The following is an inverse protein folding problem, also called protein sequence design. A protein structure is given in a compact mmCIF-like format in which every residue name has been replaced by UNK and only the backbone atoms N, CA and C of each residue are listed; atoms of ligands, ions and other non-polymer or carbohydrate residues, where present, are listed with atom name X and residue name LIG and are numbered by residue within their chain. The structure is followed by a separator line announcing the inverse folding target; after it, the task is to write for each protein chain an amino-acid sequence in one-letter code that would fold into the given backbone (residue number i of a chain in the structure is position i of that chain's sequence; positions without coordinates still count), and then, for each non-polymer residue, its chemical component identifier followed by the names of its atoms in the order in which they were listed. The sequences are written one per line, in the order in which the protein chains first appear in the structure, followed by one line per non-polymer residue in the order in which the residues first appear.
data_IF_715926619029
#
_entry.id   IF_715926619029
#
_cell.length_a   1.000
_cell.length_b   1.000
_cell.length_c   1.000
_cell.angle_alpha   90.00
_cell.angle_beta   90.00
_cell.angle_gamma   90.00
#
_symmetry.space_group_name_H-M   'P 1'
#
loop_
_entity.id
_entity.type
_entity.pdbx_description
1 polymer ?
#
# COMPACT_ATOMS: atom_id res chain seq x y z
N UNK A 1 -14.90 -19.53 18.51
CA UNK A 1 -13.62 -19.57 19.12
C UNK A 1 -12.71 -18.57 18.04
N UNK A 2 -12.90 -17.18 18.48
CA UNK A 2 -11.68 -16.03 17.97
C UNK A 2 -10.31 -16.47 18.57
N UNK A 3 -9.62 -16.69 17.27
CA UNK A 3 -8.93 -17.65 17.18
C UNK A 3 -7.11 -16.94 17.93
N UNK A 4 -7.15 -17.83 18.59
CA UNK A 4 -5.77 -17.04 19.94
C UNK A 4 -5.00 -17.11 19.01
N UNK A 5 -4.68 -18.37 17.74
CA UNK A 5 -3.34 -18.28 16.81
C UNK A 5 -3.54 -16.94 16.22
N UNK A 6 -4.63 -16.29 15.77
CA UNK A 6 -4.78 -15.68 14.66
C UNK A 6 -3.39 -13.94 15.67
N UNK A 7 -4.06 -14.44 17.01
CA UNK A 7 -4.05 -12.63 17.82
C UNK A 7 -2.40 -12.96 18.09
N UNK A 8 -1.72 -14.28 18.38
CA UNK A 8 -0.35 -14.15 18.45
C UNK A 8 0.65 -14.17 17.29
N UNK A 9 -0.19 -14.75 16.14
CA UNK A 9 0.38 -14.07 14.72
C UNK A 9 0.70 -12.94 14.41
N UNK A 10 -0.54 -12.00 14.89
CA UNK A 10 -0.18 -10.47 15.13
C UNK A 10 0.44 -9.97 15.77
N UNK A 11 0.70 -10.29 16.98
CA UNK A 11 1.54 -9.83 18.12
C UNK A 11 2.99 -9.94 17.78
N UNK A 12 3.23 -10.90 16.89
CA UNK A 12 4.52 -11.85 16.07
C UNK A 12 4.67 -10.86 15.35
N UNK A 13 3.88 -10.43 14.03
CA UNK A 13 4.03 -9.52 13.57
C UNK A 13 3.97 -8.29 13.44
N UNK A 14 3.38 -7.77 14.94
CA UNK A 14 3.54 -6.30 15.25
C UNK A 14 5.22 -6.44 15.84
N UNK A 15 5.78 -7.49 16.26
CA UNK A 15 7.09 -7.32 17.14
C UNK A 15 8.50 -7.19 16.19
N UNK A 16 8.32 -8.06 14.76
CA UNK A 16 9.02 -8.21 14.03
C UNK A 16 9.49 -6.83 13.79
N UNK A 17 8.44 -6.22 13.08
CA UNK A 17 8.50 -4.77 12.48
C UNK A 17 9.27 -4.10 13.24
N UNK A 18 8.92 -3.67 14.71
CA UNK A 18 9.43 -3.23 15.56
C UNK A 18 10.91 -3.59 15.53
N UNK A 19 11.64 -4.91 15.88
CA UNK A 19 13.18 -5.25 15.73
C UNK A 19 13.05 -5.06 14.39
N UNK A 20 12.72 -5.08 13.34
CA UNK A 20 13.63 -4.68 11.58
C UNK A 20 14.06 -2.98 12.18
N UNK A 21 13.13 -1.89 12.88
CA UNK A 21 13.32 -0.76 12.90
C UNK A 21 14.29 -0.24 13.91
N UNK A 22 14.05 -0.50 14.65
CA UNK A 22 15.23 -0.56 16.12
C UNK A 22 16.46 -1.35 16.88
N UNK A 23 16.87 -2.47 15.11
CA UNK A 23 17.79 -3.04 15.45
C UNK A 23 19.25 -1.75 14.61
N UNK A 24 20.48 -2.44 15.19
CA UNK A 24 21.58 -1.32 15.01
C UNK A 24 22.46 -2.28 13.72
N UNK A 25 22.22 -3.29 13.86
CA UNK A 25 22.93 -4.46 12.88
C UNK A 25 22.04 -4.77 11.55
N UNK A 26 22.67 -4.77 10.52
CA UNK A 26 22.06 -5.13 9.62
C UNK A 26 21.57 -6.63 9.63
N UNK A 27 21.94 -7.34 10.53
CA UNK A 27 21.81 -9.02 10.85
C UNK A 27 20.34 -9.07 11.60
N UNK A 28 20.44 -7.93 12.32
CA UNK A 28 19.54 -7.95 12.74
C UNK A 28 17.82 -7.00 12.11
N UNK A 29 18.41 -6.32 11.14
CA UNK A 29 17.11 -6.16 10.04
C UNK A 29 16.71 -7.36 9.77
N UNK A 30 17.76 -7.88 8.83
CA UNK A 30 17.44 -9.31 8.35
C UNK A 30 16.44 -10.56 9.49
N UNK A 31 17.14 -10.48 10.84
CA UNK A 31 16.11 -11.61 11.74
C UNK A 31 14.87 -11.36 11.62
N UNK A 32 14.83 -9.65 11.99
CA UNK A 32 13.23 -9.27 12.03
C UNK A 32 12.63 -9.15 10.47
N UNK A 33 12.83 -9.15 9.30
CA UNK A 33 12.22 -9.29 8.21
C UNK A 33 12.02 -10.63 8.01
N UNK A 34 12.21 -11.92 8.62
CA UNK A 34 12.20 -13.41 8.34
C UNK A 34 11.12 -13.50 9.60
N UNK A 35 11.05 -13.32 10.58
CA UNK A 35 9.95 -13.39 11.43
C UNK A 35 8.76 -12.58 11.18
N UNK A 36 8.94 -11.65 10.22
CA UNK A 36 7.36 -10.95 9.92
C UNK A 36 6.80 -11.78 8.89
N UNK A 37 7.63 -12.42 7.81
CA UNK A 37 7.51 -13.35 6.41
C UNK A 37 6.53 -14.34 7.84
N UNK A 38 7.50 -15.45 8.33
CA UNK A 38 6.96 -16.62 9.40
C UNK A 38 5.44 -16.07 9.77
N UNK A 39 5.92 -14.99 11.08
CA UNK A 39 4.63 -14.67 10.92
C UNK A 39 3.43 -14.20 10.20
N UNK A 40 3.45 -13.93 8.80
CA UNK A 40 2.37 -13.31 7.95
C UNK A 40 1.62 -14.39 7.25
N UNK A 41 2.75 -15.77 7.01
CA UNK A 41 1.53 -17.12 6.49
C UNK A 41 0.80 -17.47 7.28
N UNK A 42 0.89 -18.17 7.93
CA UNK A 42 -0.06 -18.55 9.09
C UNK A 42 -1.23 -17.73 8.92
N UNK A 43 -1.29 -16.66 9.11
CA UNK A 43 -1.99 -15.22 8.65
C UNK A 43 -3.43 -15.46 7.58
N UNK A 44 -1.81 -15.54 6.10
CA UNK A 44 -2.78 -15.82 5.03
C UNK A 44 -3.61 -17.44 4.87
N UNK A 45 -2.59 -18.35 5.47
CA UNK A 45 -3.51 -19.91 4.79
C UNK A 45 -4.82 -19.69 6.00
N UNK A 46 -5.71 -20.27 5.20
CA UNK A 46 -7.20 -20.77 5.85
C UNK A 46 -7.14 -22.26 5.46
N UNK A 47 -7.55 -23.37 6.24
CA UNK A 47 -7.13 -24.42 6.65
C UNK A 47 -8.41 -25.41 5.25
N UNK A 48 -8.99 -24.44 4.36
CA UNK A 48 -9.92 -25.22 4.18
C UNK A 48 -10.01 -24.70 2.48
N UNK A 49 -9.24 -23.53 2.37
CA UNK A 49 -9.48 -22.67 0.78
C UNK A 49 -7.47 -23.00 -0.26
N UNK A 50 -7.52 -24.08 -1.09
CA UNK A 50 -6.33 -24.29 -2.16
C UNK A 50 -6.33 -22.79 -2.55
N UNK A 51 -6.89 -21.74 -2.68
CA UNK A 51 -6.27 -20.39 -3.35
C UNK A 51 -5.46 -19.45 -2.65
N UNK A 52 -6.15 -20.00 -1.15
CA UNK A 52 -5.13 -19.12 -0.14
C UNK A 52 -3.76 -20.13 0.43
N UNK A 53 -4.07 -21.25 0.30
CA UNK A 53 -2.75 -22.01 0.10
C UNK A 53 -2.23 -21.83 -0.85
N UNK A 54 -1.97 -21.56 -2.11
CA UNK A 54 -1.27 -21.16 -3.42
C UNK A 54 -0.66 -19.99 -3.59
N UNK A 55 -1.54 -18.90 -2.56
CA UNK A 55 -1.18 -17.12 -2.23
C UNK A 55 0.04 -17.67 -0.99
N UNK A 56 -0.09 -17.94 -0.57
CA UNK A 56 0.89 -18.16 0.80
C UNK A 56 1.82 -18.79 0.33
N UNK A 57 1.95 -19.82 -0.58
CA UNK A 57 3.42 -20.59 -0.83
C UNK A 57 4.10 -19.53 -1.95
N UNK A 58 3.01 -18.43 -2.60
CA UNK A 58 3.85 -18.08 -3.72
C UNK A 58 4.55 -16.74 -2.56
N UNK A 59 3.59 -15.97 -1.98
CA UNK A 59 4.00 -14.88 -0.80
C UNK A 59 5.78 -15.90 -0.03
N UNK A 60 5.57 -17.09 0.26
CA UNK A 60 6.76 -17.62 1.10
C UNK A 60 8.15 -17.39 -0.20
N UNK A 61 7.87 -17.95 -1.44
CA UNK A 61 9.12 -18.06 -2.36
C UNK A 61 9.30 -16.91 -2.58
N UNK A 62 8.65 -15.88 -2.97
CA UNK A 62 9.22 -14.64 -3.30
C UNK A 62 9.86 -13.69 -2.05
N UNK A 63 9.52 -13.95 -1.18
CA UNK A 63 9.89 -13.00 0.21
C UNK A 63 11.26 -13.67 0.75
N UNK A 64 10.93 -14.87 0.65
CA UNK A 64 12.74 -16.06 0.75
C UNK A 64 13.98 -16.05 0.29
N UNK A 65 13.39 -15.62 -1.03
CA UNK A 65 14.00 -15.14 -2.08
C UNK A 65 14.82 -13.82 -1.96
N UNK A 66 13.96 -12.86 -1.71
CA UNK A 66 14.19 -11.46 -1.36
C UNK A 66 15.03 -11.56 -0.03
N UNK A 67 15.10 -12.24 1.18
CA UNK A 67 15.87 -12.09 2.49
C UNK A 67 16.86 -12.89 2.04
N UNK A 68 17.13 -14.37 1.42
CA UNK A 68 18.53 -14.63 0.98
C UNK A 68 19.26 -13.71 -0.12
N UNK A 69 18.84 -12.93 -0.67
CA UNK A 69 19.68 -12.17 -1.80
C UNK A 69 20.08 -10.61 -0.57
N UNK A 70 19.09 -10.23 0.40
CA UNK A 70 19.58 -9.49 1.35
C UNK A 70 20.51 -9.63 2.17
N UNK A 71 20.54 -11.05 2.33
CA UNK A 71 21.60 -11.29 3.66
C UNK A 71 22.92 -11.80 2.57
N UNK A 72 22.25 -12.19 1.63
CA UNK A 72 24.27 -11.93 0.42
C UNK A 72 24.30 -10.83 0.08
N UNK A 73 23.73 -9.81 0.57
CA UNK A 73 24.30 -8.43 -0.04
C UNK A 73 25.14 -7.65 1.11
N UNK A 74 24.74 -8.29 2.46
CA UNK A 74 24.95 -7.88 3.60
C UNK A 74 26.85 -8.41 4.13
N UNK A 75 26.59 -9.51 3.66
CA UNK A 75 27.96 -10.55 3.29
C UNK A 75 28.73 -9.98 2.62
N UNK A 76 28.44 -9.33 1.45
CA UNK A 76 29.00 -9.19 0.74
C UNK A 76 29.75 -7.60 0.68
N UNK A 77 28.81 -6.95 1.36
CA UNK A 77 29.15 -5.67 1.90
C UNK A 77 30.10 -5.59 3.25
N UNK A 78 30.23 -6.57 4.55
CA UNK A 78 30.82 -7.29 5.10
C UNK A 78 32.08 -7.53 4.78
N UNK A 79 32.18 -8.22 3.23
CA UNK A 79 33.70 -8.78 2.95
C UNK A 79 34.07 -7.48 2.23
N UNK A 80 33.94 -7.06 1.36
CA UNK A 80 34.48 -5.61 0.72
C UNK A 80 35.10 -4.64 1.67
N UNK A 81 34.36 -4.56 2.85
CA UNK A 81 34.46 -3.12 3.88
C UNK A 81 35.98 -3.65 4.88
N UNK A 82 36.23 -5.26 4.96
CA UNK A 82 37.46 -5.75 5.33
C UNK A 82 38.72 -5.64 4.43
N UNK A 83 39.01 -5.16 3.16
CA UNK A 83 39.62 -5.63 2.27
C UNK A 83 40.44 -4.22 1.53
N UNK A 84 39.51 -3.54 1.61
CA UNK A 84 40.01 -1.50 1.05
C UNK A 84 39.64 -0.26 1.64
N UNK A 85 40.68 0.06 1.98
CA UNK A 85 40.48 1.56 2.61
C UNK A 85 40.00 2.32 1.73
N UNK A 86 39.53 2.20 0.19
CA UNK A 86 38.54 3.39 -0.32
C UNK A 86 37.23 2.45 -0.82
N UNK A 87 36.52 3.12 0.30
CA UNK A 87 34.95 3.18 0.80
C UNK A 87 33.80 3.56 -0.34
N UNK A 88 34.56 4.73 -0.89
CA UNK A 88 33.56 5.10 -1.51
C UNK A 88 32.76 4.67 -3.11
N UNK A 89 33.86 3.83 -3.81
CA UNK A 89 33.41 3.88 -5.27
C UNK A 89 33.03 2.46 -5.25
N UNK A 90 33.36 1.49 -4.90
CA UNK A 90 32.95 0.14 -5.12
C UNK A 90 31.39 0.01 -4.50
N UNK A 91 31.04 0.75 -3.70
CA UNK A 91 29.67 0.01 -2.71
C UNK A 91 28.64 0.54 -3.56
N UNK A 92 28.06 1.25 -4.42
CA UNK A 92 27.08 0.97 -5.84
C UNK A 92 26.45 -0.04 -6.26
N UNK A 93 27.11 -0.92 -6.13
CA UNK A 93 26.52 -1.92 -6.89
C UNK A 93 25.78 -2.82 -5.66
N UNK A 94 26.57 -3.14 -4.77
CA UNK A 94 25.75 -3.93 -3.50
C UNK A 94 24.48 -2.91 -3.12
N UNK A 95 24.65 -1.89 -3.30
CA UNK A 95 23.71 -0.79 -2.55
C UNK A 95 22.69 -0.98 -3.68
N UNK A 96 22.80 -0.84 -5.02
CA UNK A 96 21.91 -1.55 -5.62
C UNK A 96 21.15 -3.13 -5.42
N UNK A 97 22.37 -4.20 -5.22
CA UNK A 97 21.44 -5.41 -4.65
C UNK A 97 20.17 -5.01 -3.88
N UNK A 98 21.05 -4.34 -2.86
CA UNK A 98 20.21 -4.36 -1.23
C UNK A 98 18.63 -3.76 -1.99
N UNK A 99 19.14 -2.69 -2.52
CA UNK A 99 17.86 -1.65 -2.38
C UNK A 99 16.68 -2.68 -3.40
N UNK A 100 17.31 -3.28 -4.29
CA UNK A 100 16.65 -4.19 -5.34
C UNK A 100 15.62 -5.35 -4.57
N UNK A 101 16.48 -5.96 -3.45
CA UNK A 101 15.79 -6.93 -2.74
C UNK A 101 14.35 -6.18 -1.63
N UNK A 102 14.71 -4.86 -1.17
CA UNK A 102 13.91 -4.25 -0.20
C UNK A 102 12.64 -3.93 -1.06
N UNK A 103 13.24 -3.44 -2.69
CA UNK A 103 11.91 -3.53 -3.79
C UNK A 103 10.94 -4.38 -3.96
N UNK A 104 11.53 -5.94 -3.91
CA UNK A 104 10.92 -6.81 -4.11
C UNK A 104 9.93 -7.28 -3.44
N UNK A 105 10.93 -6.88 -1.82
CA UNK A 105 9.71 -6.80 -0.76
C UNK A 105 8.27 -6.36 -0.46
N UNK A 106 8.69 -4.84 -1.09
CA UNK A 106 7.50 -4.08 -1.31
C UNK A 106 6.45 -4.10 -2.40
N UNK A 107 6.83 -5.11 -3.50
CA UNK A 107 5.96 -5.59 -4.18
C UNK A 107 6.44 -3.94 -5.62
N UNK A 108 7.32 -3.28 -5.81
CA UNK A 108 7.89 -2.38 -6.59
C UNK A 108 8.03 -2.92 -7.86
N UNK A 109 7.53 -2.25 -9.06
CA UNK A 109 8.31 -2.72 -10.24
C UNK A 109 9.53 -2.27 -10.59
N UNK A 110 9.87 -3.65 -10.78
CA UNK A 110 9.68 -4.47 -11.99
C UNK A 110 9.77 -5.84 -11.16
N UNK A 111 9.76 -5.76 -9.88
CA UNK A 111 9.33 -6.93 -9.28
C UNK A 111 7.80 -7.20 -8.34
N UNK A 112 7.00 -6.54 -9.57
CA UNK A 112 5.44 -6.76 -8.82
C UNK A 112 4.50 -7.71 -8.94
N UNK A 113 4.72 -8.75 -10.31
CA UNK A 113 3.92 -9.56 -10.28
C UNK A 113 3.45 -10.32 -9.03
N UNK A 114 4.55 -10.68 -8.17
CA UNK A 114 3.57 -11.63 -7.18
C UNK A 114 2.18 -10.59 -6.32
N UNK A 115 2.58 -9.90 -6.34
CA UNK A 115 1.68 -8.47 -5.77
C UNK A 115 0.04 -9.02 -5.90
N UNK A 116 -0.61 -8.40 -7.32
CA UNK A 116 -1.86 -9.06 -7.45
C UNK A 116 -2.32 -10.05 -7.83
N UNK A 117 -1.37 -10.84 -7.68
CA UNK A 117 -2.04 -12.28 -7.91
C UNK A 117 -2.26 -13.00 -6.43
N UNK A 118 -1.01 -12.13 -5.75
CA UNK A 118 -1.44 -12.61 -4.21
C UNK A 118 -3.24 -12.16 -3.14
N UNK A 119 -2.59 -10.80 -3.86
CA UNK A 119 -3.99 -10.23 -3.71
C UNK A 119 -5.34 -10.19 -3.92
N UNK A 120 -5.52 -11.25 -5.29
CA UNK A 120 -6.60 -11.57 -5.64
C UNK A 120 -7.88 -12.86 -4.44
N UNK A 121 -6.36 -13.53 -3.98
CA UNK A 121 -6.76 -14.82 -3.39
C UNK A 121 -6.97 -14.46 -1.79
N UNK A 122 -6.51 -13.02 -1.06
CA UNK A 122 -6.58 -12.95 -0.31
C UNK A 122 -7.90 -12.41 0.84
N UNK A 123 -8.24 -12.74 1.90
CA UNK A 123 -9.32 -11.90 2.92
C UNK A 123 -8.93 -10.66 2.61
N UNK A 124 -9.71 -9.60 2.98
CA UNK A 124 -10.20 -8.39 3.15
C UNK A 124 -9.20 -7.73 4.13
N UNK A 125 -8.85 -8.18 5.28
CA UNK A 125 -8.12 -7.75 6.33
C UNK A 125 -6.78 -8.58 5.77
N UNK A 126 -6.32 -9.59 5.45
CA UNK A 126 -5.15 -10.04 4.87
C UNK A 126 -4.32 -8.76 3.87
N UNK A 127 -4.76 -8.72 3.44
CA UNK A 127 -5.10 -7.86 1.90
C UNK A 127 -4.87 -6.82 2.75
N UNK A 128 -5.45 -5.83 3.64
CA UNK A 128 -5.15 -4.39 4.75
C UNK A 128 -3.84 -4.82 4.80
N UNK A 129 -3.33 -5.62 5.68
CA UNK A 129 -2.25 -6.10 5.83
C UNK A 129 -0.91 -6.72 5.02
N UNK A 130 -1.31 -6.69 3.92
CA UNK A 130 -0.50 -7.06 2.95
C UNK A 130 -0.17 -5.63 2.50
N UNK A 131 -0.97 -4.48 2.10
CA UNK A 131 -1.05 -3.40 1.50
C UNK A 131 -0.40 -2.03 2.47
N UNK A 132 -0.71 -2.13 3.87
CA UNK A 132 -0.20 -1.27 4.24
C UNK A 132 1.13 -2.02 5.32
N UNK A 133 0.83 -2.57 6.18
CA UNK A 133 1.95 -3.05 7.42
C UNK A 133 2.78 -3.46 7.24
N UNK A 134 2.81 -4.56 5.86
CA UNK A 134 3.98 -4.96 5.13
C UNK A 134 5.04 -3.89 4.26
N UNK A 135 4.56 -2.74 4.23
CA UNK A 135 5.41 -1.92 3.91
C UNK A 135 5.97 -1.21 4.52
N UNK A 136 5.76 -1.00 6.37
CA UNK A 136 6.39 -0.06 7.16
C UNK A 136 8.15 -0.51 6.88
N UNK A 137 8.14 -2.00 7.59
CA UNK A 137 9.80 -2.31 7.64
C UNK A 137 10.55 -2.13 6.54
N UNK A 138 10.32 -2.79 5.10
CA UNK A 138 10.84 -2.28 4.10
C UNK A 138 11.39 -0.99 3.98
N UNK A 139 10.02 0.23 3.87
CA UNK A 139 9.81 1.80 4.14
C UNK A 139 10.95 1.98 4.29
N UNK A 140 11.25 2.00 6.08
CA UNK A 140 12.09 2.41 6.74
C UNK A 140 13.72 1.74 6.31
N UNK A 141 13.75 0.75 6.10
CA UNK A 141 15.02 -0.10 5.39
C UNK A 141 15.83 1.19 4.60
N UNK A 142 14.56 1.39 3.38
CA UNK A 142 15.04 2.15 1.96
C UNK A 142 15.70 3.19 2.24
N UNK A 143 15.05 4.06 3.42
CA UNK A 143 15.07 5.56 3.81
C UNK A 143 16.78 5.78 4.12
N UNK A 144 17.56 4.87 5.33
CA UNK A 144 18.75 4.77 5.54
C UNK A 144 19.86 4.56 4.02
N UNK A 145 19.25 3.81 2.85
CA UNK A 145 20.53 3.68 1.95
C UNK A 145 19.33 4.14 0.75
N UNK A 146 18.82 4.92 1.14
CA UNK A 146 18.26 5.28 -0.88
C UNK A 146 18.94 6.58 -0.93
N UNK A 147 19.42 7.06 -2.21
CA UNK A 147 20.16 7.82 -2.65
C UNK A 147 19.93 8.31 -3.94
N UNK A 148 20.17 9.54 -4.75
CA UNK A 148 19.03 9.75 -6.33
C UNK A 148 20.00 9.04 -7.34
N UNK A 149 19.92 7.83 -7.61
CA UNK A 149 20.53 7.22 -8.89
C UNK A 149 19.13 7.18 -9.99
N UNK A 150 19.91 7.28 -10.99
CA UNK A 150 19.36 6.31 -12.24
C UNK A 150 18.78 5.34 -12.15
N UNK A 151 18.93 4.44 -11.18
CA UNK A 151 18.46 3.18 -10.75
C UNK A 151 16.99 3.12 -10.03
N UNK A 152 17.00 3.83 -9.24
CA UNK A 152 15.48 4.37 -8.15
C UNK A 152 14.84 5.25 -8.90
N UNK A 153 15.40 6.54 -10.16
CA UNK A 153 13.86 6.88 -11.08
C UNK A 153 13.55 6.28 -12.17
N UNK A 154 14.09 5.20 -12.11
CA UNK A 154 13.51 3.86 -13.05
C UNK A 154 12.69 3.19 -12.60
N UNK A 155 13.01 3.12 -11.36
CA UNK A 155 12.01 1.97 -10.19
C UNK A 155 10.58 2.88 -10.44
N UNK A 156 10.91 4.35 -10.06
CA UNK A 156 9.94 5.18 -10.38
C UNK A 156 8.99 5.29 -10.87
N UNK A 157 9.67 5.34 -12.12
CA UNK A 157 9.14 5.37 -13.27
C UNK A 157 8.17 4.06 -14.01
N UNK A 158 8.87 2.95 -13.58
CA UNK A 158 8.59 1.48 -13.90
C UNK A 158 7.17 1.18 -12.80
N UNK A 159 7.13 1.58 -11.59
CA UNK A 159 6.59 1.64 -10.76
C UNK A 159 4.66 2.39 -11.12
N UNK A 160 5.17 3.26 -11.45
CA UNK A 160 3.84 4.44 -11.74
C UNK A 160 3.13 4.01 -13.21
N UNK A 161 4.21 3.59 -13.72
CA UNK A 161 3.88 3.07 -15.49
C UNK A 161 2.80 1.66 -15.51
N UNK A 162 3.18 0.88 -14.55
CA UNK A 162 2.94 -0.11 -14.44
C UNK A 162 1.63 -0.53 -13.53
N UNK A 163 2.00 0.60 -12.59
CA UNK A 163 0.92 0.81 -11.50
C UNK A 163 -0.44 1.25 -11.96
N UNK A 164 -0.65 2.21 -12.94
CA UNK A 164 -2.05 3.00 -14.01
C UNK A 164 -2.14 1.87 -14.81
N UNK A 165 -1.18 1.43 -16.08
CA UNK A 165 -1.55 0.67 -17.09
C UNK A 165 -2.40 -0.40 -16.43
N UNK A 166 -1.60 -1.51 -15.62
CA UNK A 166 -2.20 -2.43 -15.14
C UNK A 166 -3.47 -2.51 -14.45
N UNK A 167 -3.80 -1.35 -13.68
CA UNK A 167 -5.12 -1.56 -13.04
C UNK A 167 -5.97 -1.25 -14.18
N UNK A 168 -6.24 -0.66 -15.21
CA UNK A 168 -7.11 -0.01 -16.17
C UNK A 168 -7.82 -1.78 -16.67
N UNK A 169 -7.25 -2.75 -16.75
CA UNK A 169 -7.60 -4.29 -17.42
C UNK A 169 -8.43 -4.25 -16.32
N UNK A 170 -7.95 -4.56 -15.02
CA UNK A 170 -9.05 -5.25 -13.88
C UNK A 170 -10.06 -5.29 -13.61
N UNK A 171 -11.00 -6.15 -13.54
CA UNK A 171 -12.29 -6.43 -12.50
C UNK A 171 -12.28 -6.66 -10.97
N UNK A 172 -11.60 -7.14 -10.98
CA UNK A 172 -11.41 -7.96 -9.46
C UNK A 172 -10.92 -6.29 -8.58
N UNK A 173 -11.72 -6.16 -7.16
CA UNK A 173 -11.49 -4.68 -6.81
C UNK A 173 -9.91 -5.01 -6.09
N UNK A 174 -9.55 -6.37 -5.51
CA UNK A 174 -8.54 -6.51 -4.95
C UNK A 174 -7.44 -6.37 -6.10
N UNK A 175 -7.12 -6.97 -7.25
CA UNK A 175 -5.69 -6.73 -8.12
C UNK A 175 -6.07 -5.13 -8.37
N UNK A 176 -6.96 -4.23 -8.51
CA UNK A 176 -7.02 -3.15 -8.76
C UNK A 176 -6.19 -1.99 -7.19
N UNK A 177 -6.62 -2.47 -6.68
CA UNK A 177 -6.22 -1.86 -5.02
C UNK A 177 -4.45 -2.09 -5.04
N UNK A 178 -4.49 -3.65 -5.67
CA UNK A 178 -2.99 -3.86 -5.80
C UNK A 178 -1.85 -3.33 -6.42
N UNK A 179 -2.76 -3.17 -7.69
CA UNK A 179 -2.12 -2.06 -8.97
C UNK A 179 -1.59 -0.46 -8.28
N UNK A 180 -3.09 -0.15 -7.90
CA UNK A 180 -2.99 1.25 -7.34
C UNK A 180 -1.78 1.58 -6.15
N UNK A 181 -1.78 0.21 -5.57
CA UNK A 181 -0.30 0.13 -4.14
C UNK A 181 0.54 0.41 -4.89
N UNK A 182 1.07 -0.43 -6.12
CA UNK A 182 2.24 0.17 -6.92
C UNK A 182 2.29 1.31 -7.33
N UNK A 183 1.31 1.79 -7.88
CA UNK A 183 1.61 3.44 -8.55
C UNK A 183 2.01 4.20 -7.00
N UNK A 184 1.27 3.99 -5.95
CA UNK A 184 1.25 4.77 -4.38
C UNK A 184 2.91 4.50 -4.04
N UNK A 185 3.61 3.14 -4.57
CA UNK A 185 4.54 2.75 -4.01
C UNK A 185 5.84 4.05 -5.02
N UNK A 186 5.24 4.12 -6.15
CA UNK A 186 6.00 5.30 -6.88
C UNK A 186 6.31 6.86 -5.90
N UNK A 187 5.03 7.50 -5.51
CA UNK A 187 4.86 8.44 -4.73
C UNK A 187 5.47 8.36 -3.91
N UNK A 188 5.37 7.52 -2.76
CA UNK A 188 6.44 6.92 -1.51
C UNK A 188 8.09 6.81 -1.90
N UNK A 189 8.35 6.45 -2.68
CA UNK A 189 9.39 6.48 -3.24
C UNK A 189 10.15 8.02 -3.76
N UNK A 190 9.37 8.50 -4.46
CA UNK A 190 9.54 10.17 -4.68
C UNK A 190 9.65 10.89 -3.81
N UNK A 191 9.29 10.64 -2.48
CA UNK A 191 9.13 11.54 -1.08
C UNK A 191 9.77 11.12 -0.43
N UNK A 192 10.47 9.83 -0.40
CA UNK A 192 11.89 9.50 0.38
C UNK A 192 13.08 9.81 -0.11
N UNK A 193 13.25 10.16 -1.57
CA UNK A 193 14.23 11.23 -2.00
C UNK A 193 14.15 12.43 -1.54
N UNK A 194 13.24 13.23 -1.32
CA UNK A 194 13.14 14.55 -0.96
C UNK A 194 12.91 14.54 0.61
N UNK A 195 12.71 14.18 1.86
CA UNK A 195 12.02 13.99 3.16
C UNK A 195 11.00 12.96 3.70
N UNK A 196 11.96 12.09 4.49
CA UNK A 196 12.00 11.05 5.33
C UNK A 196 9.92 11.61 5.94
N UNK A 197 10.39 12.90 6.16
CA UNK A 197 8.56 13.23 7.22
C UNK A 197 7.86 13.64 5.81
N UNK A 198 7.95 13.61 4.50
CA UNK A 198 6.95 14.05 3.68
C UNK A 198 6.36 12.03 3.28
N UNK A 199 7.25 11.86 3.41
CA UNK A 199 6.93 10.12 3.14
C UNK A 199 6.01 9.81 4.20
N UNK A 200 6.38 9.78 5.37
CA UNK A 200 5.40 9.74 6.85
C UNK A 200 4.37 9.87 6.65
N UNK A 201 4.26 11.16 6.02
CA UNK A 201 2.49 12.13 5.64
C UNK A 201 2.39 11.00 4.70
N UNK A 202 2.79 10.99 3.48
CA UNK A 202 2.09 10.16 2.09
C UNK A 202 1.95 8.67 3.08
N UNK A 203 2.63 8.41 3.46
CA UNK A 203 2.23 6.48 4.10
C UNK A 203 0.99 6.42 5.14
N UNK A 204 0.90 7.17 5.90
CA UNK A 204 -0.20 7.42 7.01
C UNK A 204 -1.71 7.91 6.07
N UNK A 205 -1.17 8.79 5.39
CA UNK A 205 -2.61 9.28 4.46
C UNK A 205 -3.07 8.15 3.88
N UNK A 206 -2.11 7.57 3.07
CA UNK A 206 -2.50 6.48 2.50
C UNK A 206 -3.17 4.96 2.99
N UNK A 207 -2.23 4.70 4.30
CA UNK A 207 -2.83 3.87 4.97
C UNK A 207 -4.51 4.03 6.03
N UNK A 208 -4.89 5.50 5.98
CA UNK A 208 -6.05 5.69 6.54
C UNK A 208 -7.24 5.39 5.39
N UNK A 209 -6.97 5.72 4.31
CA UNK A 209 -8.25 5.96 2.82
C UNK A 209 -7.86 4.16 2.66
N UNK A 210 -6.82 3.53 2.35
CA UNK A 210 -7.20 1.84 2.60
C UNK A 210 -8.06 1.35 3.53
N UNK A 211 -7.86 1.75 5.14
CA UNK A 211 -8.20 1.15 5.98
C UNK A 211 -10.03 1.45 5.76
N UNK A 212 -10.63 2.85 5.58
CA UNK A 212 -11.89 3.07 5.14
C UNK A 212 -12.26 2.49 3.69
N UNK A 213 -11.70 2.17 2.54
CA UNK A 213 -12.24 1.26 1.66
C UNK A 213 -12.36 0.03 2.03
N UNK A 214 -11.31 -0.63 2.50
CA UNK A 214 -11.52 -2.19 2.92
C UNK A 214 -12.02 -2.54 3.99
N UNK A 215 -12.91 -1.50 4.66
CA UNK A 215 -13.86 -1.88 5.91
C UNK A 215 -15.00 -2.02 5.15
N UNK A 216 -15.17 -1.36 4.29
CA UNK A 216 -16.57 -1.27 3.67
C UNK A 216 -16.46 -2.56 2.61
N UNK A 217 -15.85 -2.51 1.89
CA UNK A 217 -15.65 -4.10 1.04
C UNK A 217 -15.47 -5.49 1.76
N UNK A 218 -15.09 -5.31 2.90
CA UNK A 218 -15.15 -6.60 3.79
C UNK A 218 -16.44 -6.54 4.46
N UNK A 219 -17.35 -5.38 5.10
CA UNK A 219 -18.90 -5.46 5.74
C UNK A 219 -19.53 -6.10 4.22
N UNK A 220 -19.42 -5.79 3.61
CA UNK A 220 -20.51 -6.65 2.04
C UNK A 220 -19.60 -7.52 1.39
N UNK A 221 -18.49 -8.06 1.69
CA UNK A 221 -18.00 -9.31 0.66
C UNK A 221 -17.32 -8.91 -0.17
N UNK A 222 -17.61 -7.30 -1.15
CA UNK A 222 -17.78 -7.15 -2.25
C UNK A 222 -16.47 -7.51 -3.06
N UNK A 223 -16.61 -8.27 -3.74
CA UNK A 223 -14.46 -8.73 -4.32
C UNK A 223 -14.68 -7.80 -6.15
N UNK A 224 -16.02 -7.76 -6.58
CA UNK A 224 -15.66 -7.92 -8.40
C UNK A 224 -16.99 -6.57 -8.23
N UNK A 225 -16.30 -5.71 -9.35
CA UNK A 225 -17.47 -4.63 -9.94
C UNK A 225 -18.48 -5.27 -10.12
N UNK A 226 -19.51 -5.78 -10.31
CA UNK A 226 -20.38 -6.30 -10.87
C UNK A 226 -21.41 -6.52 -8.97
N UNK A 227 -20.50 -6.98 -8.02
CA UNK A 227 -21.17 -6.99 -6.70
C UNK A 227 -21.36 -5.75 -6.31
N UNK A 228 -20.41 -4.89 -6.46
CA UNK A 228 -20.42 -3.19 -5.54
C UNK A 228 -22.04 -3.13 -6.33
N UNK A 229 -22.31 -3.03 -7.41
CA UNK A 229 -23.52 -2.93 -8.02
C UNK A 229 -24.77 -3.31 -7.47
N UNK A 230 -24.67 -4.79 -7.00
CA UNK A 230 -25.91 -5.06 -6.24
C UNK A 230 -26.36 -4.66 -5.13
N UNK A 231 -24.74 -4.75 -4.01
CA UNK A 231 -24.85 -4.54 -3.03
C UNK A 231 -25.08 -3.34 -2.41
N UNK A 232 -24.42 -2.54 -2.65
CA UNK A 232 -24.53 -1.12 -2.72
C UNK A 232 -26.00 0.20 -2.62
N UNK A 233 -26.49 -0.95 -3.72
CA UNK A 233 -28.00 0.05 -3.79
C UNK A 233 -28.96 0.14 -2.28
N UNK A 234 -28.54 -1.12 -1.52
CA UNK A 234 -29.56 -1.15 -0.07
C UNK A 234 -28.49 -0.53 0.97
N UNK A 235 -27.52 1.12 1.04
CA UNK A 235 -27.60 1.80 2.11
C UNK A 235 -27.00 3.19 1.32
N UNK A 236 -27.88 4.09 0.96
CA UNK A 236 -27.51 5.02 -0.04
C UNK A 236 -25.98 6.12 1.05
N UNK A 237 -25.91 5.81 2.18
CA UNK A 237 -24.48 6.52 3.04
C UNK A 237 -23.27 5.91 2.35
N UNK A 238 -23.32 4.62 2.52
CA UNK A 238 -22.11 3.71 2.56
C UNK A 238 -21.61 3.64 1.11
N UNK A 239 -22.87 3.64 0.09
CA UNK A 239 -22.47 4.04 -1.48
C UNK A 239 -21.74 5.39 -1.61
N UNK A 240 -22.34 6.25 -0.90
CA UNK A 240 -21.57 7.78 -1.07
C UNK A 240 -20.26 7.83 -0.24
N UNK A 241 -19.69 6.83 0.84
CA UNK A 241 -18.67 7.28 1.40
C UNK A 241 -17.98 6.16 0.26
N UNK A 242 -18.05 4.99 0.09
CA UNK A 242 -16.92 3.78 -0.97
C UNK A 242 -16.93 5.21 -2.24
N UNK A 243 -18.06 6.08 -3.13
CA UNK A 243 -17.32 6.90 -3.96
C UNK A 243 -16.70 7.96 -3.63
N UNK A 244 -16.68 8.27 -2.39
CA UNK A 244 -15.74 9.36 -2.06
C UNK A 244 -14.07 8.92 -1.74
N UNK A 245 -13.99 7.63 -0.90
CA UNK A 245 -13.15 7.07 -0.64
C UNK A 245 -12.29 6.68 -1.65
N UNK A 246 -12.69 6.33 -3.08
CA UNK A 246 -11.98 6.14 -4.21
C UNK A 246 -11.63 7.02 -4.89
N UNK A 247 -12.82 8.45 -5.13
CA UNK A 247 -12.10 9.51 -4.98
C UNK A 247 -10.68 10.34 -4.53
N UNK A 248 -10.93 9.79 -3.38
CA UNK A 248 -9.87 10.50 -2.66
C UNK A 248 -8.76 9.50 -2.65
N UNK A 249 -8.56 8.66 -2.96
CA UNK A 249 -7.55 7.72 -2.99
C UNK A 249 -6.89 7.71 -4.79
N UNK A 250 -7.76 8.92 -5.40
CA UNK A 250 -7.54 9.36 -7.10
C UNK A 250 -6.65 10.40 -6.34
N UNK A 251 -6.71 11.29 -5.56
CA UNK A 251 -5.79 12.65 -5.34
C UNK A 251 -6.64 13.65 -5.95
N UNK A 252 -8.22 13.59 -5.79
CA UNK A 252 -8.85 15.07 -6.10
C UNK A 252 -9.15 15.99 -5.12
N UNK A 253 -8.66 17.33 -5.51
CA UNK A 253 -9.17 18.18 -4.32
C UNK A 253 -10.36 18.06 -4.63
N UNK A 254 -11.08 18.02 -3.36
CA UNK A 254 -11.27 18.54 -2.14
C UNK A 254 -10.34 17.60 -0.94
N UNK A 255 -10.21 16.29 -1.50
CA UNK A 255 -10.23 14.89 -0.77
C UNK A 255 -8.73 15.47 0.03
N UNK A 256 -8.39 14.49 1.07
CA UNK A 256 -7.38 13.83 1.88
C UNK A 256 -6.31 13.51 1.17
N UNK A 257 -6.32 12.50 0.11
CA UNK A 257 -5.58 12.05 -0.49
C UNK A 257 -4.65 12.66 -2.10
N UNK A 258 -5.51 14.17 -1.98
CA UNK A 258 -4.64 14.89 -2.72
C UNK A 258 -3.60 15.71 -2.31
N UNK A 259 -3.57 16.36 -0.38
CA UNK A 259 -2.41 16.37 0.08
C UNK A 259 -1.07 16.08 -0.13
N UNK A 260 -1.05 14.94 0.04
CA UNK A 260 0.69 14.16 0.21
C UNK A 260 1.08 14.08 -1.20
N UNK A 261 0.00 14.38 -2.49
CA UNK A 261 0.82 14.30 -4.21
C UNK A 261 1.16 15.64 -4.79
N UNK A 262 0.44 16.46 -3.57
CA UNK A 262 0.82 17.66 -4.00
C UNK A 262 2.00 18.42 -3.47
N UNK A 263 2.00 18.35 -2.01
CA UNK A 263 3.70 18.55 -1.44
C UNK A 263 4.33 17.89 -1.77
N UNK A 264 4.90 16.48 -2.23
CA UNK A 264 5.41 15.92 -3.78
C UNK A 264 5.57 16.55 -5.01
N UNK A 265 4.53 16.96 -5.64
CA UNK A 265 4.59 17.57 -6.74
C UNK A 265 5.66 19.09 -6.60
N UNK A 266 5.44 19.73 -5.83
CA UNK A 266 6.33 21.04 -5.25
C UNK A 266 7.69 20.77 -5.06
N UNK A 267 7.96 20.04 -3.97
CA UNK A 267 9.37 19.76 -4.27
C UNK A 267 10.03 19.37 -5.23
N UNK A 268 9.55 18.34 -5.98
CA UNK A 268 9.99 17.76 -7.13
C UNK A 268 9.92 18.75 -8.38
N UNK A 269 9.12 19.91 -8.46
CA UNK A 269 9.17 20.36 -9.48
C UNK A 269 10.53 21.44 -9.24
N UNK A 270 11.38 21.94 -8.07
CA UNK A 270 13.10 22.36 -7.88
C UNK A 270 13.39 21.39 -8.49
N UNK A 271 13.66 20.34 -8.58
CA UNK A 271 15.08 19.72 -8.68
C UNK A 271 14.32 18.60 -10.01
N UNK A 272 13.55 17.77 -10.20
CA UNK A 272 12.98 16.80 -10.81
C UNK A 272 12.04 16.68 -11.98
N UNK A 273 11.76 17.89 -12.39
CA UNK A 273 10.64 18.25 -13.22
C UNK A 273 10.29 17.40 -14.53
N UNK A 274 10.95 16.50 -14.85
CA UNK A 274 10.69 15.69 -15.86
C UNK A 274 9.90 13.90 -15.52
N UNK A 275 10.55 14.09 -13.89
CA UNK A 275 10.24 12.89 -12.99
C UNK A 275 8.93 13.19 -12.76
N UNK A 276 8.49 14.98 -12.23
CA UNK A 276 7.26 14.69 -11.94
C UNK A 276 6.27 15.05 -12.82
N UNK A 277 6.93 15.67 -14.05
CA UNK A 277 5.79 15.48 -14.86
C UNK A 277 5.14 14.04 -15.19
N UNK A 278 6.25 13.33 -15.50
CA UNK A 278 5.26 11.52 -16.01
C UNK A 278 4.27 10.69 -14.62
N UNK A 279 4.77 10.90 -13.64
CA UNK A 279 3.76 10.82 -12.43
C UNK A 279 2.76 11.23 -12.25
N UNK A 280 2.56 12.71 -12.54
CA UNK A 280 1.16 13.78 -12.96
C UNK A 280 0.73 12.73 -13.91
N UNK A 281 1.17 12.33 -15.13
CA UNK A 281 0.36 11.88 -16.33
C UNK A 281 -0.37 10.24 -16.18
N UNK A 282 0.79 9.75 -15.65
CA UNK A 282 0.25 8.25 -15.02
C UNK A 282 -0.90 7.84 -13.63
N UNK A 283 -0.67 9.52 -12.65
CA UNK A 283 -1.80 9.43 -11.82
C UNK A 283 -3.42 9.56 -12.17
N UNK A 284 -3.52 10.61 -13.60
CA UNK A 284 -4.71 10.75 -14.27
C UNK A 284 -5.11 9.88 -15.22
N UNK A 285 -4.66 8.52 -15.52
CA UNK A 285 -4.44 7.10 -15.87
C UNK A 285 -5.37 6.46 -14.45
N UNK A 286 -4.49 6.58 -13.16
CA UNK A 286 -5.03 5.79 -11.88
C UNK A 286 -6.65 6.63 -11.90
N UNK A 287 -6.77 7.67 -11.95
CA UNK A 287 -8.23 8.25 -11.53
C UNK A 287 -8.97 7.66 -12.45
N UNK A 288 -8.76 7.37 -13.63
CA UNK A 288 -10.11 6.94 -14.61
C UNK A 288 -10.72 5.50 -14.32
N UNK A 289 -9.31 4.72 -13.62
CA UNK A 289 -10.16 3.46 -13.33
C UNK A 289 -10.76 3.38 -11.81
N UNK A 290 -10.66 4.52 -11.28
CA UNK A 290 -11.38 4.74 -9.44
C UNK A 290 -12.67 5.32 -10.03
N UNK A 291 -12.86 6.18 -11.20
CA UNK A 291 -13.54 7.13 -11.89
C UNK A 291 -14.85 5.65 -11.95
N UNK A 292 -14.32 4.72 -12.75
CA UNK A 292 -14.92 3.44 -13.47
C UNK A 292 -15.54 2.88 -12.42
N UNK A 293 -14.94 2.25 -10.96
CA UNK A 293 -15.25 1.80 -9.47
C UNK A 293 -16.50 2.84 -9.14
N UNK A 294 -16.18 4.34 -9.29
CA UNK A 294 -17.28 4.92 -8.47
C UNK A 294 -18.31 5.40 -9.03
N UNK A 295 -18.02 5.39 -11.15
CA UNK A 295 -19.53 5.11 -11.75
C UNK A 295 -20.89 3.95 -11.07
N UNK A 296 -19.81 2.73 -11.16
CA UNK A 296 -20.93 1.17 -10.80
C UNK A 296 -20.97 1.34 -9.45
N UNK A 297 -21.10 2.24 -8.78
CA UNK A 297 -21.39 2.30 -7.42
C UNK A 297 -22.60 3.59 -7.44
N UNK A 298 -22.71 4.39 -8.30
CA UNK A 298 -23.14 5.67 -8.50
C UNK A 298 -24.77 5.39 -9.34
N UNK A 299 -24.22 4.04 -10.62
CA UNK A 299 -25.70 4.02 -10.95
C UNK A 299 -26.78 3.91 -10.07
N UNK A 300 -27.94 5.18 -10.82
CA UNK A 300 -29.29 4.95 -10.12
C UNK A 300 -30.39 3.85 -10.20
N UNK A 301 -30.06 2.54 -10.15
CA UNK A 301 -30.92 1.61 -10.24
C UNK A 301 -31.36 1.30 -9.01
N UNK A 302 -31.96 2.03 -7.97
CA UNK A 302 -32.72 1.82 -6.85
C UNK A 302 -33.96 1.74 -6.53
N UNK A 303 -34.26 0.32 -6.44
CA UNK A 303 -35.61 0.20 -5.64
C UNK A 303 -35.17 0.00 -4.82
N UNK A 304 -35.14 1.47 -3.75
CA UNK A 304 -35.20 1.10 -2.53
C UNK A 304 -36.19 1.06 -1.59
N UNK A 305 -36.53 -0.28 -0.56
CA UNK A 305 -37.36 0.03 -0.04
C UNK A 305 -37.50 0.43 0.99
N UNK A 306 -38.01 1.81 1.37
CA UNK A 306 -38.06 2.76 2.83
C UNK A 306 -38.18 1.75 4.01
N UNK A 307 -38.63 0.97 4.15
CA UNK A 307 -39.30 0.64 5.24
C UNK A 307 -37.73 -0.69 6.29
N UNK A 308 -36.47 -0.75 5.30
CA UNK A 308 -35.71 -0.88 5.91
C UNK A 308 -34.41 -0.70 6.85
N UNK A 309 -35.19 1.23 6.74
CA UNK A 309 -34.20 2.40 7.22
C UNK A 309 -33.57 1.61 8.84
N UNK A 310 -34.31 1.26 9.51
CA UNK A 310 -34.35 1.20 11.08
C UNK A 310 -33.38 0.27 11.59
N UNK A 311 -33.16 -1.24 10.56
CA UNK A 311 -32.53 -2.29 11.26
C UNK A 311 -30.70 -1.78 10.61
N UNK A 312 -30.48 -0.66 10.21
CA UNK A 312 -29.25 -0.61 9.81
C UNK A 312 -28.95 0.75 10.82
N UNK A 313 -29.09 1.22 11.18
CA UNK A 313 -28.58 2.54 12.29
C UNK A 313 -27.44 2.01 13.70
N UNK A 314 -28.09 0.95 14.27
CA UNK A 314 -27.16 0.25 15.35
C UNK A 314 -26.22 -0.89 15.19
N UNK A 315 -25.41 -0.18 14.41
CA UNK A 315 -24.24 -1.47 14.01
C UNK A 315 -23.28 -0.75 14.86
N UNK A 316 -22.47 -1.07 15.62
CA UNK A 316 -20.72 -0.34 15.82
C UNK A 316 -20.08 -0.45 14.67
N UNK A 317 -20.11 -1.54 13.83
CA UNK A 317 -19.14 -1.65 12.63
C UNK A 317 -19.23 -0.51 12.13
N UNK A 318 -20.94 -0.09 11.55
CA UNK A 318 -21.33 1.09 10.95
C UNK A 318 -20.08 3.04 11.56
N UNK A 319 -20.46 3.30 12.72
CA UNK A 319 -19.80 4.01 13.27
C UNK A 319 -18.58 4.47 12.78
N UNK A 320 -17.41 3.27 13.09
CA UNK A 320 -15.70 3.13 12.66
C UNK A 320 -15.86 3.08 11.31
N UNK A 321 -16.58 2.69 10.78
CA UNK A 321 -16.42 2.96 9.06
C UNK A 321 -16.49 4.44 8.80
N UNK A 322 -18.19 4.80 9.16
CA UNK A 322 -17.95 6.41 8.80
C UNK A 322 -17.04 7.31 9.24
N UNK A 323 -16.67 6.68 10.64
CA UNK A 323 -15.71 7.61 11.67
C UNK A 323 -13.83 7.95 10.32
N UNK A 324 -13.76 6.68 10.10
CA UNK A 324 -12.81 6.56 8.54
C UNK A 324 -12.94 7.32 7.70
N UNK A 325 -14.42 7.09 6.75
CA UNK A 325 -14.19 7.80 5.41
C UNK A 325 -14.40 9.31 5.87
N UNK A 326 -15.21 9.83 7.33
CA UNK A 326 -15.17 11.45 7.40
C UNK A 326 -13.97 11.47 7.27
N UNK A 327 -12.85 11.26 7.83
CA UNK A 327 -10.98 11.72 8.10
C UNK A 327 -10.76 12.05 6.50
N UNK A 328 -11.43 10.83 5.83
CA UNK A 328 -10.26 11.03 4.65
C UNK A 328 -10.84 11.92 3.24
N UNK A 329 -12.56 12.11 3.62
CA UNK A 329 -13.16 13.24 3.09
C UNK A 329 -12.87 14.71 3.64
N UNK A 330 -13.29 14.97 4.82
CA UNK A 330 -12.40 16.27 5.14
C UNK A 330 -11.41 16.33 5.94
N UNK A 331 -10.46 15.60 6.46
CA UNK A 331 -9.44 15.48 6.06
C UNK A 331 -8.46 16.96 5.99
N UNK A 332 -8.34 17.34 4.32
CA UNK A 332 -7.43 18.67 3.69
C UNK A 332 -8.13 19.78 4.21
N UNK A 333 -9.84 19.48 4.25
CA UNK A 333 -10.22 21.26 4.98
C UNK A 333 -9.95 21.15 6.56
N UNK A 334 -9.42 20.29 7.19
CA UNK A 334 -9.44 20.36 8.62
C UNK A 334 -7.52 20.33 8.73
N UNK A 335 -6.87 19.88 7.90
CA UNK A 335 -5.63 20.51 7.73
C UNK A 335 -5.48 22.07 7.28
N UNK A 336 -6.10 22.50 6.21
CA UNK A 336 -5.78 23.87 6.27
C UNK A 336 -6.46 24.61 6.90
N UNK A 337 -7.75 24.32 7.99
CA UNK A 337 -7.96 25.21 9.09
C UNK A 337 -6.60 25.29 9.94
N UNK A 338 -6.07 24.02 10.31
CA UNK A 338 -5.39 24.03 11.55
C UNK A 338 -4.12 24.95 10.61
N UNK A 339 -3.77 24.75 9.56
CA UNK A 339 -2.65 25.90 9.34
C UNK A 339 -3.13 27.45 9.71
N UNK A 340 -4.65 27.37 9.33
CA UNK A 340 -4.77 29.01 9.42
C UNK A 340 -4.57 29.66 11.16
N UNK A 341 -4.47 28.48 11.68
CA UNK A 341 -4.53 28.64 13.14
C UNK A 341 -3.30 29.01 13.41
N UNK A 342 -2.20 28.81 13.30
CA UNK A 342 -0.99 28.77 13.43
C UNK A 342 -0.61 29.85 12.62
#
# INVERSE_FOLDING_TARGET
MFFIYKIMFLSILMLSTIISISSMSWLGTWMGLEINLLSFIPLMSSKNNFNSSESSMKYFLVQAMASSMFLFSIIMMMYNSKMSNEIFFMNNSIIMIMNSTILMKMGAAPFHFWFPEIMENLNWMNSLILMTWQKIAPMIIISYMINMNFYISSIIILSSFIGSIGGLNQTNLRKILAYSSINHIAWMLSSLLMNETLWIIYFSIYSIINISIISILNKFNINNFKQMFSYMNNNFMMKFFTMMNFLSLGGLPPFLGFLPKWMIIQNLSYNFFFLNLFMIMMTLITLFFYIRISYSSMMISSNEPNFNILKNMYNFNNMFIYMWSFISINGLILYSMFINFY
#
